data_IF_197535356673
#
_entry.id   IF_197535356673
#
_cell.length_a   1.000
_cell.length_b   1.000
_cell.length_c   1.000
_cell.angle_alpha   90.00
_cell.angle_beta   90.00
_cell.angle_gamma   90.00
#
_symmetry.space_group_name_H-M   'P 1'
#
loop_
_entity.id
_entity.type
_entity.pdbx_description
1 polymer ?
#
# COMPACT_ATOMS: atom_id res chain seq x y z
N UNK A 1 15.18 -10.23 10.99
CA UNK A 1 15.05 -10.30 12.14
C UNK A 1 14.40 -11.13 13.28
N UNK A 2 14.53 -11.57 14.31
CA UNK A 2 12.97 -12.16 15.22
C UNK A 2 11.80 -10.75 15.23
N UNK A 3 12.23 -9.50 15.06
CA UNK A 3 11.51 -8.87 15.78
C UNK A 3 10.89 -8.61 14.03
N UNK A 4 11.21 -8.30 13.11
CA UNK A 4 10.41 -8.29 11.93
C UNK A 4 9.33 -9.28 11.50
N UNK A 5 9.66 -10.88 11.73
CA UNK A 5 9.18 -12.26 11.81
C UNK A 5 7.81 -11.91 12.92
N UNK A 6 7.77 -11.62 13.69
CA UNK A 6 6.48 -10.93 14.74
C UNK A 6 6.13 -10.49 14.46
N UNK A 7 6.10 -9.22 13.52
CA UNK A 7 5.60 -8.29 13.00
C UNK A 7 4.56 -8.66 11.71
N UNK A 8 5.38 -10.12 11.02
CA UNK A 8 4.65 -10.51 9.97
C UNK A 8 3.42 -11.36 10.18
N UNK A 9 1.64 -11.46 9.41
CA UNK A 9 1.90 -10.83 8.08
C UNK A 9 2.07 -9.25 7.94
N UNK A 10 2.81 -8.28 7.11
CA UNK A 10 2.16 -7.20 7.63
C UNK A 10 1.32 -6.35 7.17
N UNK A 11 0.25 -5.79 7.72
CA UNK A 11 -0.89 -5.27 6.98
C UNK A 11 -0.74 -3.47 6.81
N UNK A 12 -0.50 -3.35 5.65
CA UNK A 12 -0.49 -1.81 5.59
C UNK A 12 -2.25 -0.89 5.52
N UNK A 13 -2.27 0.08 6.02
CA UNK A 13 -3.25 0.67 5.93
C UNK A 13 -3.64 2.22 5.53
N UNK A 14 -3.50 2.16 4.19
CA UNK A 14 -2.77 3.59 3.12
C UNK A 14 -4.14 4.23 3.08
N UNK A 15 -3.46 5.21 3.72
CA UNK A 15 -4.05 6.70 3.99
C UNK A 15 -3.79 7.48 2.54
N UNK A 16 -4.50 7.96 1.76
CA UNK A 16 -4.41 8.69 0.83
C UNK A 16 -3.20 9.91 0.97
N UNK A 17 -2.06 10.08 -0.11
CA UNK A 17 -1.34 10.83 -0.14
C UNK A 17 -0.13 10.92 1.47
N UNK A 18 -0.25 9.81 1.87
CA UNK A 18 0.23 9.19 2.93
C UNK A 18 1.16 8.68 2.70
N UNK A 19 2.32 8.37 1.84
CA UNK A 19 3.33 7.74 1.82
C UNK A 19 3.18 6.46 0.73
N UNK A 20 2.66 6.43 -0.35
CA UNK A 20 2.54 5.23 -1.16
C UNK A 20 4.01 4.85 -1.61
N UNK A 21 4.95 5.74 -1.56
CA UNK A 21 6.44 5.33 -1.52
C UNK A 21 6.98 3.86 -0.84
N UNK A 22 6.11 3.85 0.55
CA UNK A 22 6.72 3.40 1.46
C UNK A 22 6.48 1.60 1.42
N UNK A 23 5.72 1.31 0.02
CA UNK A 23 5.58 -0.11 -0.06
C UNK A 23 6.95 -0.63 -0.60
N UNK A 24 7.54 0.44 -1.34
CA UNK A 24 9.09 0.17 -1.51
C UNK A 24 9.74 -0.71 -0.48
N UNK A 25 9.77 0.34 0.80
CA UNK A 25 10.34 -0.18 2.06
C UNK A 25 9.89 -1.65 2.27
N UNK A 26 8.45 -2.08 1.95
CA UNK A 26 7.98 -3.11 2.45
C UNK A 26 8.19 -4.12 2.05
N UNK A 27 8.32 -4.12 0.26
CA UNK A 27 8.56 -5.28 -0.59
C UNK A 27 9.89 -5.81 -0.28
N UNK A 28 10.61 -4.52 0.08
CA UNK A 28 12.20 -5.22 0.34
C UNK A 28 13.02 -5.72 1.48
N UNK A 29 11.75 -5.92 2.36
CA UNK A 29 11.70 -6.57 3.36
C UNK A 29 12.51 -8.23 3.76
N UNK A 30 13.34 -8.35 4.29
CA UNK A 30 13.52 -9.78 4.38
C UNK A 30 12.24 -10.78 4.76
N UNK A 31 12.30 -11.97 3.88
CA UNK A 31 11.01 -12.72 4.18
C UNK A 31 9.79 -12.05 4.20
N UNK A 32 9.22 -10.53 3.95
CA UNK A 32 7.98 -10.32 3.05
C UNK A 32 7.91 -10.95 1.96
N UNK A 33 8.74 -10.51 0.81
CA UNK A 33 8.48 -11.13 -0.06
C UNK A 33 9.46 -12.01 -0.67
N UNK A 34 9.03 -13.05 -1.72
CA UNK A 34 10.27 -14.28 -2.17
C UNK A 34 11.30 -13.54 -3.34
N UNK A 35 11.77 -14.24 -4.01
CA UNK A 35 12.35 -14.07 -5.24
C UNK A 35 12.03 -13.55 -6.53
N UNK A 36 10.71 -13.75 -6.63
CA UNK A 36 9.84 -13.76 -7.67
C UNK A 36 10.00 -11.89 -7.72
N UNK A 37 10.18 -11.25 -6.97
CA UNK A 37 10.12 -9.70 -7.11
C UNK A 37 11.96 -9.69 -7.15
N UNK A 38 12.46 -8.57 -8.08
CA UNK A 38 13.49 -7.92 -8.51
C UNK A 38 13.70 -7.31 -7.77
N UNK A 39 15.25 -7.36 -7.21
CA UNK A 39 15.88 -6.71 -6.15
C UNK A 39 16.18 -4.92 -5.93
N UNK A 40 15.55 -5.21 -7.35
CA UNK A 40 15.80 -3.34 -7.44
C UNK A 40 14.71 -3.23 -8.51
N UNK A 41 13.33 -3.66 -8.10
CA UNK A 41 12.35 -3.13 -8.45
C UNK A 41 11.87 -1.90 -7.81
N UNK A 42 11.81 -0.83 -8.69
CA UNK A 42 11.05 0.35 -7.71
C UNK A 42 8.93 0.36 -8.34
N UNK A 43 8.24 0.10 -7.49
CA UNK A 43 6.72 0.93 -7.46
C UNK A 43 6.73 2.19 -7.24
N UNK A 44 6.43 3.00 -8.80
CA UNK A 44 5.97 4.63 -9.24
C UNK A 44 5.31 4.13 -9.85
N UNK A 45 4.79 5.89 -10.00
CA UNK A 45 4.41 6.20 -11.28
C UNK A 45 4.35 5.64 -12.90
N UNK A 46 6.01 5.11 -12.80
CA UNK A 46 5.96 4.68 -14.65
C UNK A 46 5.15 3.14 -14.55
N UNK A 47 4.77 2.53 -13.71
CA UNK A 47 3.62 1.76 -14.13
C UNK A 47 2.38 1.74 -14.05
N UNK A 48 2.17 3.43 -14.47
CA UNK A 48 0.84 4.04 -14.53
C UNK A 48 -0.04 4.49 -13.53
N UNK A 49 -1.14 5.44 -13.95
CA UNK A 49 -1.92 6.05 -13.15
C UNK A 49 -2.27 5.25 -11.52
N UNK A 50 -2.41 4.06 -11.47
CA UNK A 50 -2.75 3.49 -10.89
C UNK A 50 -1.47 2.29 -10.26
N UNK A 51 -0.36 2.30 -10.14
CA UNK A 51 0.66 1.44 -9.85
C UNK A 51 0.68 0.52 -8.85
N UNK A 52 0.03 0.63 -7.68
CA UNK A 52 0.09 0.37 -6.77
C UNK A 52 -0.95 -1.30 -6.81
N UNK A 53 -2.39 -1.19 -7.78
CA UNK A 53 -3.06 -2.06 -7.87
C UNK A 53 -2.19 -2.52 -9.48
N UNK A 54 -1.60 -1.74 -10.48
CA UNK A 54 -0.55 -2.13 -11.46
C UNK A 54 0.16 -2.97 -10.79
N UNK A 55 0.92 -3.16 -10.02
CA UNK A 55 1.94 -3.67 -9.37
C UNK A 55 1.72 -4.85 -8.64
N UNK A 56 0.20 -4.76 -8.16
CA UNK A 56 -0.16 -6.03 -7.56
C UNK A 56 -0.42 -7.15 -8.25
N UNK A 57 -1.00 -6.52 -9.64
CA UNK A 57 -1.33 -7.67 -10.31
C UNK A 57 -0.27 -8.31 -11.79
N UNK A 58 0.96 -7.41 -11.46
CA UNK A 58 2.11 -8.16 -12.33
C UNK A 58 2.91 -8.85 -11.83
N UNK A 59 2.92 -8.49 -10.28
CA UNK A 59 3.53 -10.09 -9.70
C UNK A 59 3.12 -10.94 -9.06
N UNK A 60 1.28 -10.54 -9.04
CA UNK A 60 0.79 -11.46 -7.71
C UNK A 60 1.24 -11.29 -6.45
N UNK A 61 0.99 -10.28 -6.00
CA UNK A 61 1.29 -10.42 -4.66
C UNK A 61 1.00 -11.22 -3.36
N UNK A 62 0.18 -11.61 -3.49
CA UNK A 62 -0.28 -12.87 -2.68
C UNK A 62 0.42 -14.04 -2.58
N UNK A 63 0.72 -14.08 -3.64
CA UNK A 63 1.74 -15.53 -3.71
C UNK A 63 3.03 -15.06 -3.89
N UNK A 64 3.71 -14.02 -3.95
CA UNK A 64 4.73 -13.74 -4.48
C UNK A 64 5.37 -12.79 -2.75
N UNK A 65 4.69 -12.18 -2.14
CA UNK A 65 4.41 -11.58 -0.81
C UNK A 65 3.69 -12.00 0.22
N UNK A 66 4.33 -13.42 0.53
CA UNK A 66 3.11 -14.14 2.19
C UNK A 66 3.12 -13.30 3.19
N UNK A 67 4.20 -12.07 3.23
CA UNK A 67 4.02 -11.46 4.44
C UNK A 67 4.11 -10.60 4.70
N UNK A 68 3.36 -10.01 3.05
CA UNK A 68 2.69 -8.44 3.12
C UNK A 68 1.08 -8.99 2.97
N UNK A 69 0.16 -8.56 3.65
CA UNK A 69 -1.27 -8.77 3.20
C UNK A 69 -1.91 -7.29 2.63
N UNK A 70 -1.84 -7.92 1.43
CA UNK A 70 -2.10 -6.64 -0.34
C UNK A 70 -2.99 -6.30 -0.29
N UNK A 71 -3.89 -6.83 0.17
CA UNK A 71 -5.94 -7.24 -0.19
C UNK A 71 -6.38 -6.11 -0.05
N UNK A 72 -6.05 -4.91 0.27
CA UNK A 72 -6.53 -4.05 -0.79
C UNK A 72 -5.02 -2.32 -0.02
N UNK A 73 -4.49 -2.39 -1.18
CA UNK A 73 -3.74 -1.10 -1.16
C UNK A 73 -5.02 0.77 -1.27
N UNK A 74 -5.94 -0.04 -1.42
CA UNK A 74 -7.20 0.89 -1.34
C UNK A 74 -7.35 1.66 0.01
N UNK A 75 -7.65 2.97 0.25
CA UNK A 75 -7.80 3.69 1.05
C UNK A 75 -9.16 3.28 2.03
N UNK A 76 -8.97 1.92 2.73
CA UNK A 76 -9.82 1.25 3.61
C UNK A 76 -9.62 1.53 5.44
N UNK A 77 -10.52 1.40 5.87
CA UNK A 77 -10.12 1.80 7.37
C UNK A 77 -9.97 -0.06 7.98
N UNK A 78 -9.11 -0.38 9.31
CA UNK A 78 -8.72 -1.52 9.70
C UNK A 78 -9.83 -2.57 9.80
N UNK A 79 -11.41 -2.09 10.45
CA UNK A 79 -12.56 -3.00 10.53
C UNK A 79 -12.93 -4.03 9.01
N UNK A 80 -12.60 -2.93 7.36
CA UNK A 80 -12.77 -3.70 6.41
C UNK A 80 -12.00 -4.76 6.24
N UNK A 81 -10.90 -4.93 6.63
CA UNK A 81 -9.43 -5.79 6.03
C UNK A 81 -9.44 -6.97 7.44
N UNK A 82 -10.08 -6.78 8.62
CA UNK A 82 -10.07 -8.36 9.88
C UNK A 82 -9.24 -7.73 10.93
N UNK A 83 -9.85 -6.74 11.74
CA UNK A 83 -8.90 -6.30 12.62
C UNK A 83 -8.65 -7.23 13.44
N UNK A 84 -9.77 -8.15 13.99
CA UNK A 84 -9.76 -9.44 14.73
C UNK A 84 -8.61 -10.07 14.11
N UNK A 85 -8.56 -10.83 13.19
CA UNK A 85 -7.67 -11.69 12.71
C UNK A 85 -6.00 -10.94 12.40
N UNK A 86 -5.75 -9.79 12.45
CA UNK A 86 -4.56 -8.42 12.27
C UNK A 86 -4.19 -7.99 13.30
N UNK A 87 -4.73 -7.89 14.01
CA UNK A 87 -4.52 -7.82 15.61
C UNK A 87 -2.83 -7.47 16.18
N UNK A 88 -1.87 -6.27 15.69
CA UNK A 88 -0.82 -6.23 16.38
C UNK A 88 0.09 -6.09 15.03
N UNK A 89 -0.81 -6.40 13.96
CA UNK A 89 0.33 -6.16 12.62
C UNK A 89 -0.47 -5.26 11.97
N UNK A 90 -0.88 -4.05 12.08
CA UNK A 90 -0.96 -2.94 10.95
C UNK A 90 0.11 -2.04 11.10
N UNK A 91 0.35 -1.58 9.79
CA UNK A 91 1.48 -0.46 9.98
C UNK A 91 0.59 0.42 9.52
N UNK A 92 0.64 1.76 10.10
CA UNK A 92 -0.03 3.49 9.21
C UNK A 92 0.71 4.46 9.23
N UNK A 93 0.79 4.97 8.02
CA UNK A 93 1.57 6.13 8.01
C UNK A 93 1.14 7.42 8.30
N UNK A 94 0.85 8.31 8.83
CA UNK A 94 -0.26 9.62 9.55
C UNK A 94 0.50 10.80 8.39
N UNK A 95 -0.12 12.14 8.60
CA UNK A 95 0.57 13.29 8.24
C UNK A 95 -0.62 13.83 9.49
N UNK A 96 -0.13 15.41 9.92
CA UNK A 96 -0.42 16.39 10.22
C UNK A 96 -2.18 16.61 9.80
N UNK A 97 -3.05 16.69 10.74
CA UNK A 97 -4.63 16.95 10.18
C UNK A 97 -4.81 17.55 9.03
N UNK A 98 -4.37 19.04 8.72
CA UNK A 98 -4.56 20.26 8.35
C UNK A 98 -4.09 19.84 6.87
N UNK A 99 -3.02 18.80 6.95
CA UNK A 99 -2.65 18.85 5.29
C UNK A 99 -3.33 17.58 5.07
N UNK A 100 -3.72 16.44 5.99
CA UNK A 100 -4.61 15.18 5.44
C UNK A 100 -5.64 15.68 4.85
N UNK A 101 -6.48 16.99 5.62
CA UNK A 101 -7.52 17.55 4.81
C UNK A 101 -6.93 18.21 3.56
N UNK A 102 -6.01 19.22 3.06
CA UNK A 102 -5.74 19.25 1.87
C UNK A 102 -5.42 18.41 0.90
N UNK A 103 -4.53 17.27 1.47
CA UNK A 103 -4.72 16.19 0.66
C UNK A 103 -6.00 15.69 0.24
N UNK A 104 -6.94 15.40 0.94
CA UNK A 104 -8.10 14.59 0.38
C UNK A 104 -8.48 15.37 -0.28
N UNK A 105 -8.89 16.73 -0.15
CA UNK A 105 -9.78 17.59 -1.23
C UNK A 105 -8.95 17.35 -2.57
N UNK A 106 -7.34 17.58 -2.33
CA UNK A 106 -6.62 17.43 -3.65
C UNK A 106 -6.72 16.01 -4.45
N UNK A 107 -6.56 14.52 -3.52
CA UNK A 107 -7.08 13.69 -4.01
C UNK A 107 -8.37 13.21 -4.78
N UNK A 108 -9.47 14.05 -4.16
CA UNK A 108 -10.75 13.60 -4.96
C UNK A 108 -10.60 14.80 -6.30
N UNK A 109 -10.29 16.12 -6.07
CA UNK A 109 -9.94 16.77 -7.75
C UNK A 109 -8.65 15.97 -9.05
N UNK A 110 -8.29 15.72 -7.78
CA UNK A 110 -6.98 15.07 -9.32
C UNK A 110 -7.62 13.53 -9.25
N UNK A 111 -8.43 12.73 -8.38
CA UNK A 111 -8.91 11.49 -9.29
C UNK A 111 -10.38 11.77 -10.08
N UNK A 112 -10.59 12.85 -9.84
CA UNK A 112 -11.83 13.00 -10.94
C UNK A 112 -11.45 14.09 -12.19
N UNK A 113 -10.80 14.90 -12.30
CA UNK A 113 -10.12 15.35 -13.07
C UNK A 113 -8.99 14.07 -14.17
N UNK A 114 -8.37 13.34 -13.44
CA UNK A 114 -7.66 12.58 -14.36
C UNK A 114 -8.77 11.11 -15.00
N UNK A 115 -9.80 11.39 -14.10
CA UNK A 115 -11.37 10.11 -14.35
C UNK A 115 -12.24 10.43 -14.97
N UNK A 116 -11.98 12.22 -15.48
CA UNK A 116 -12.73 12.64 -16.51
C UNK A 116 -13.64 11.98 -17.71
N UNK A 117 -14.34 11.10 -17.68
CA UNK A 117 -15.68 11.52 -18.19
C UNK A 117 -15.85 12.65 -18.74
N UNK A 118 -15.84 13.66 -19.87
CA UNK A 118 -16.35 14.57 -20.27
C UNK A 118 -18.02 14.74 -19.84
N UNK A 119 -18.92 15.38 -19.99
CA UNK A 119 -20.13 15.82 -20.35
C UNK A 119 -20.41 15.71 -21.27
#
# INVERSE_FOLDING_TARGET
SKALQKALPVHWVHVPKCGSSFINTVIHLPTVCDDTIPADLVVDNSMGPRFLSEFRSLYDLDAACPGLVSTRFGHNGIEGVGYSEHKGHFMIMLRQPEQRLVSAYLDMFYSSTFFGEEP
#
